data_IF_126928563888
#
_entry.id   IF_126928563888
#
_cell.length_a   1.000
_cell.length_b   1.000
_cell.length_c   1.000
_cell.angle_alpha   90.00
_cell.angle_beta   90.00
_cell.angle_gamma   90.00
#
_symmetry.space_group_name_H-M   'P 1'
#
loop_
_entity.id
_entity.type
_entity.pdbx_description
1 polymer ?
#
# COMPACT_ATOMS: atom_id res chain seq x y z
N UNK A 1 -7.00 11.61 16.57
CA UNK A 1 -7.48 11.06 16.26
C UNK A 1 -6.89 9.65 15.17
N UNK A 2 -6.56 10.09 14.60
CA UNK A 2 -6.25 9.05 13.34
C UNK A 2 -4.75 9.19 12.99
N UNK A 3 -3.88 10.53 13.55
CA UNK A 3 -2.61 10.85 12.86
C UNK A 3 -1.72 9.56 13.89
N UNK A 4 -1.80 9.28 15.00
CA UNK A 4 -1.24 8.21 15.72
C UNK A 4 -1.03 6.74 14.99
N UNK A 5 -1.70 6.30 13.73
CA UNK A 5 -2.43 5.73 12.88
C UNK A 5 -1.62 4.85 12.35
N UNK A 6 -1.17 6.69 10.87
CA UNK A 6 0.14 5.91 10.25
C UNK A 6 1.35 4.68 10.05
N UNK A 7 2.08 5.04 11.14
CA UNK A 7 3.11 4.26 11.68
C UNK A 7 2.75 3.40 12.08
N UNK A 8 1.94 3.12 13.07
CA UNK A 8 1.35 1.85 13.91
C UNK A 8 0.65 1.39 12.80
N UNK A 9 0.00 1.14 11.83
CA UNK A 9 -0.71 0.84 10.43
C UNK A 9 0.34 0.25 9.97
N UNK A 10 1.86 0.99 9.14
CA UNK A 10 2.76 0.56 8.66
C UNK A 10 3.49 -0.47 9.75
N UNK A 11 3.51 -0.44 10.44
CA UNK A 11 4.18 -1.26 11.80
C UNK A 11 3.69 -2.32 11.91
N UNK A 12 1.90 -2.63 12.12
CA UNK A 12 1.54 -3.60 12.03
C UNK A 12 1.60 -4.55 11.02
N UNK A 13 1.32 -3.84 9.59
CA UNK A 13 1.52 -4.73 8.17
C UNK A 13 2.75 -5.56 7.83
N UNK A 14 3.97 -4.73 8.30
CA UNK A 14 4.92 -5.19 8.13
C UNK A 14 5.27 -6.45 9.68
N UNK A 15 4.68 -6.39 10.52
CA UNK A 15 4.58 -7.50 11.66
C UNK A 15 3.90 -8.81 11.21
N UNK A 16 2.63 -8.55 10.25
CA UNK A 16 1.50 -9.49 9.91
C UNK A 16 2.80 -10.26 8.74
N UNK A 17 3.17 -9.52 7.62
CA UNK A 17 3.94 -10.04 6.50
C UNK A 17 5.18 -10.86 6.60
N UNK A 18 5.89 -10.01 7.51
CA UNK A 18 7.13 -11.29 8.30
C UNK A 18 6.83 -12.35 8.97
N UNK A 19 5.16 -12.33 10.05
CA UNK A 19 4.99 -13.49 10.47
C UNK A 19 4.59 -14.42 9.51
N UNK A 20 3.62 -13.98 8.40
CA UNK A 20 3.26 -15.01 7.27
C UNK A 20 4.44 -15.37 6.44
N UNK A 21 5.16 -14.82 5.95
CA UNK A 21 6.74 -15.07 5.56
C UNK A 21 7.10 -16.17 6.57
N UNK A 22 7.17 -15.99 7.89
CA UNK A 22 7.86 -17.50 8.61
C UNK A 22 7.19 -18.75 8.54
N UNK A 23 5.42 -18.57 8.48
CA UNK A 23 5.11 -19.75 8.83
C UNK A 23 5.42 -20.10 7.27
N UNK A 24 5.48 -19.45 5.87
CA UNK A 24 5.82 -19.80 4.67
C UNK A 24 7.02 -21.50 4.51
N UNK A 25 8.03 -20.14 5.52
CA UNK A 25 9.54 -20.82 5.76
C UNK A 25 9.52 -21.49 6.48
N UNK A 26 9.02 -21.63 7.60
CA UNK A 26 8.97 -23.01 8.73
C UNK A 26 8.05 -24.07 8.29
N UNK A 27 6.93 -23.68 7.73
CA UNK A 27 6.19 -24.67 7.31
C UNK A 27 6.40 -25.73 6.11
N UNK A 28 7.27 -24.84 5.14
CA UNK A 28 8.34 -25.82 3.97
C UNK A 28 9.24 -26.74 4.68
N UNK A 29 9.89 -26.21 5.89
CA UNK A 29 11.34 -26.79 5.93
C UNK A 29 11.05 -28.15 7.20
N UNK A 30 9.79 -27.93 7.55
CA UNK A 30 9.04 -28.98 8.70
C UNK A 30 7.91 -29.60 8.30
N UNK A 31 7.77 -29.25 6.65
CA UNK A 31 6.39 -29.87 6.12
C UNK A 31 5.15 -30.02 6.91
N UNK A 32 4.69 -28.96 7.41
CA UNK A 32 3.60 -29.11 8.63
C UNK A 32 2.94 -28.28 7.16
N UNK A 33 1.65 -29.03 7.15
CA UNK A 33 0.61 -28.67 6.38
C UNK A 33 -0.30 -27.34 6.84
N UNK A 34 -0.71 -27.52 7.80
CA UNK A 34 -1.32 -26.48 8.86
C UNK A 34 -0.59 -24.98 8.77
N UNK A 35 0.43 -24.43 9.12
CA UNK A 35 1.09 -23.57 8.71
C UNK A 35 1.26 -22.77 7.09
N UNK A 36 1.34 -24.16 5.95
CA UNK A 36 1.42 -24.14 4.53
C UNK A 36 -0.12 -23.31 4.21
N UNK A 37 -1.09 -23.87 5.32
CA UNK A 37 -2.33 -23.93 4.54
C UNK A 37 -3.25 -22.34 5.17
N UNK A 38 -2.10 -21.63 6.22
CA UNK A 38 -2.39 -20.57 6.54
C UNK A 38 -1.69 -19.72 5.83
N UNK A 39 -0.67 -20.00 5.28
CA UNK A 39 0.35 -18.73 4.20
C UNK A 39 -0.52 -19.10 2.50
N UNK A 40 -0.97 -20.23 2.43
CA UNK A 40 -1.96 -19.91 0.97
C UNK A 40 -2.75 -19.51 1.36
N UNK A 41 -4.01 -19.84 2.22
CA UNK A 41 -5.14 -18.87 2.21
C UNK A 41 -4.52 -17.26 2.43
N UNK A 42 -3.66 -16.70 3.14
CA UNK A 42 -3.49 -15.03 2.93
C UNK A 42 -2.62 -15.15 0.97
N UNK A 43 -1.84 -15.31 0.67
CA UNK A 43 -1.95 -15.54 -0.67
C UNK A 43 -2.92 -15.53 -1.47
N UNK A 44 -3.91 -16.41 -1.40
CA UNK A 44 -5.26 -16.68 -2.14
C UNK A 44 -5.97 -15.31 -1.56
N UNK A 45 -6.42 -14.68 -0.82
CA UNK A 45 -6.71 -13.69 -0.43
C UNK A 45 -6.62 -12.15 -0.93
N UNK A 46 -4.73 -12.06 -1.04
CA UNK A 46 -4.09 -11.31 -1.40
C UNK A 46 -4.70 -11.20 -3.29
N UNK A 47 -4.33 -12.48 -4.19
CA UNK A 47 -4.79 -12.39 -5.14
C UNK A 47 -6.63 -11.92 -5.52
N UNK A 48 -7.30 -12.20 -4.69
CA UNK A 48 -8.74 -12.08 -4.93
C UNK A 48 -8.87 -10.26 -4.33
N UNK A 49 -7.89 -9.61 -3.60
CA UNK A 49 -8.30 -8.40 -3.55
C UNK A 49 -7.14 -7.56 -4.69
N UNK A 50 -6.50 -7.80 -5.15
CA UNK A 50 -5.89 -7.46 -6.50
C UNK A 50 -6.95 -7.47 -7.25
N UNK A 51 -7.58 -8.72 -7.40
CA UNK A 51 -8.45 -8.39 -8.75
C UNK A 51 -9.46 -7.68 -8.35
N UNK A 52 -9.91 -7.84 -7.07
CA UNK A 52 -11.46 -6.94 -7.19
C UNK A 52 -10.77 -5.29 -6.67
N UNK A 53 -9.47 -4.80 -6.68
CA UNK A 53 -8.94 -3.62 -6.76
C UNK A 53 -8.95 -3.51 -8.12
N UNK A 54 -8.33 -4.19 -9.26
CA UNK A 54 -8.36 -3.61 -9.95
C UNK A 54 -9.61 -3.85 -11.25
N UNK A 55 -10.69 -3.98 -10.72
CA UNK A 55 -11.92 -3.79 -11.45
C UNK A 55 -12.57 -2.85 -10.78
N UNK A 56 -12.20 -2.60 -9.75
CA UNK A 56 -12.67 -1.16 -8.89
C UNK A 56 -12.11 -0.04 -10.05
N UNK A 57 -10.99 -0.33 -9.66
CA UNK A 57 -9.94 1.37 -10.82
C UNK A 57 -10.19 1.16 -12.23
N UNK A 58 -10.47 -0.20 -12.54
CA UNK A 58 -10.95 0.45 -14.04
C UNK A 58 -12.50 0.69 -14.49
N UNK A 59 -13.39 0.33 -13.36
CA UNK A 59 -14.76 0.56 -13.89
C UNK A 59 -15.31 1.82 -13.18
N UNK A 60 -14.74 2.02 -11.89
CA UNK A 60 -15.00 3.28 -10.97
C UNK A 60 -13.67 4.31 -10.69
N UNK A 61 -13.16 5.08 -12.01
CA UNK A 61 -12.33 5.77 -12.20
C UNK A 61 -13.06 7.12 -10.84
N UNK A 62 -14.04 7.31 -11.13
CA UNK A 62 -14.94 8.85 -10.73
C UNK A 62 -15.01 9.00 -9.28
N UNK A 63 -15.57 7.78 -8.68
CA UNK A 63 -15.71 7.47 -7.36
C UNK A 63 -14.71 7.22 -6.86
N UNK A 64 -13.33 6.87 -7.36
CA UNK A 64 -12.10 6.75 -6.56
C UNK A 64 -11.27 8.35 -6.75
N UNK A 65 -11.66 8.99 -7.93
CA UNK A 65 -11.09 10.70 -7.61
C UNK A 65 -11.75 11.59 -6.74
N UNK A 66 -13.31 10.97 -6.57
CA UNK A 66 -14.23 11.76 -5.02
C UNK A 66 -13.80 11.54 -3.84
N UNK A 67 -12.95 10.06 -3.65
CA UNK A 67 -12.88 9.45 -2.15
C UNK A 67 -11.08 10.08 -1.90
N UNK A 68 -10.73 9.90 -2.87
CA UNK A 68 -9.16 10.53 -2.45
C UNK A 68 -9.12 12.18 -2.70
N UNK A 69 -10.13 12.51 -3.04
CA UNK A 69 -9.92 13.69 -2.75
C UNK A 69 -10.74 14.35 -1.65
N UNK A 70 -11.52 13.90 -1.31
CA UNK A 70 -12.89 14.09 -0.48
C UNK A 70 -11.93 13.62 1.66
N UNK A 71 -11.47 12.55 1.68
CA UNK A 71 -10.93 11.85 2.91
C UNK A 71 -9.75 11.88 2.85
N UNK A 72 -8.62 11.61 1.72
CA UNK A 72 -7.12 12.03 2.30
C UNK A 72 -6.44 13.40 2.37
N UNK A 73 -6.81 14.04 1.24
CA UNK A 73 -6.37 14.98 0.45
C UNK A 73 -6.58 16.39 1.51
N UNK A 74 -7.17 17.07 2.31
CA UNK A 74 -7.77 18.05 2.46
C UNK A 74 -7.10 18.05 4.00
N UNK A 75 -7.11 16.81 5.01
CA UNK A 75 -6.34 16.07 6.20
C UNK A 75 -4.94 16.41 6.23
N UNK A 76 -4.09 16.54 4.79
CA UNK A 76 -3.06 16.50 4.55
C UNK A 76 -2.20 18.05 4.83
N UNK A 77 -3.08 18.61 4.02
CA UNK A 77 -2.82 20.33 4.05
C UNK A 77 -3.27 20.18 5.61
N UNK A 78 -4.50 20.51 6.28
CA UNK A 78 -4.65 21.07 7.17
C UNK A 78 -3.39 20.44 8.47
N UNK A 79 -2.91 19.34 8.44
CA UNK A 79 -2.23 19.00 9.61
C UNK A 79 -0.92 19.04 9.10
N UNK A 80 -0.52 19.55 8.11
CA UNK A 80 0.98 19.65 7.57
C UNK A 80 1.74 20.04 8.23
N UNK A 81 1.92 21.20 9.19
CA UNK A 81 2.55 21.63 10.15
C UNK A 81 2.77 20.87 11.42
N UNK A 82 1.84 19.67 11.68
CA UNK A 82 1.26 18.89 13.16
C UNK A 82 2.22 17.78 13.14
N UNK A 83 2.88 17.40 11.78
CA UNK A 83 3.49 15.92 12.26
C UNK A 83 5.42 16.21 11.10
N UNK A 84 6.20 16.27 11.36
CA UNK A 84 7.57 16.34 10.39
C UNK A 84 7.42 15.26 9.31
N UNK A 85 6.71 14.14 9.69
CA UNK A 85 6.19 12.93 8.31
C UNK A 85 5.46 13.60 7.35
N UNK A 86 4.07 14.24 7.88
CA UNK A 86 3.42 14.77 6.82
C UNK A 86 3.52 15.96 5.93
N UNK A 87 4.53 16.56 6.58
CA UNK A 87 5.67 17.94 6.28
C UNK A 87 6.08 16.79 5.02
N UNK A 88 7.04 15.98 5.52
CA UNK A 88 7.81 15.12 4.35
C UNK A 88 7.31 14.64 3.36
N UNK A 89 5.91 13.92 3.25
CA UNK A 89 5.63 13.42 2.37
C UNK A 89 4.48 14.23 1.57
N UNK A 90 4.21 15.32 1.82
CA UNK A 90 3.25 16.12 1.33
C UNK A 90 4.97 17.15 0.16
N UNK A 91 5.65 17.20 0.62
CA UNK A 91 6.74 18.05 0.39
C UNK A 91 7.09 17.77 -0.65
N UNK A 92 7.55 15.80 -0.52
CA UNK A 92 7.63 15.04 -1.60
C UNK A 92 7.37 14.87 -2.98
N UNK A 93 5.62 14.51 -2.46
CA UNK A 93 4.26 14.76 -3.36
C UNK A 93 4.75 16.13 -4.78
N UNK A 94 4.53 17.10 -3.69
CA UNK A 94 4.93 18.41 -4.67
C UNK A 94 5.43 18.22 -5.77
N UNK A 95 6.85 18.50 -5.03
CA UNK A 95 8.56 18.40 -5.63
C UNK A 95 8.19 17.20 -6.94
N UNK A 96 7.73 15.86 -6.52
CA UNK A 96 8.22 14.89 -7.64
C UNK A 96 6.86 15.19 -8.71
N UNK A 97 5.66 15.20 -8.14
CA UNK A 97 4.93 15.45 -9.19
C UNK A 97 4.27 17.13 -9.67
N UNK A 98 5.32 18.01 -9.57
CA UNK A 98 5.87 19.23 -9.81
C UNK A 98 3.96 19.66 -9.82
N UNK A 99 3.12 19.86 -8.38
CA UNK A 99 1.98 20.22 -8.18
C UNK A 99 1.94 21.19 -6.24
N UNK A 100 1.07 22.00 -6.34
CA UNK A 100 0.86 22.87 -5.00
C UNK A 100 -0.99 22.23 -5.03
N UNK A 101 -0.85 22.18 -3.70
CA UNK A 101 -2.74 21.48 -3.22
C UNK A 101 -3.16 20.34 -4.08
N UNK A 102 -4.18 19.97 -3.84
CA UNK A 102 -4.99 18.61 -4.13
C UNK A 102 -6.40 18.73 -4.53
N UNK A 103 -7.07 19.65 -4.05
CA UNK A 103 -8.39 20.09 -4.22
C UNK A 103 -8.66 20.50 -5.89
N UNK A 104 -9.86 20.64 -6.40
CA UNK A 104 -10.00 22.03 -7.43
C UNK A 104 -9.86 23.06 -6.73
N UNK A 105 -9.47 23.63 -5.95
CA UNK A 105 -8.89 25.18 -5.38
C UNK A 105 -7.29 25.12 -5.56
N UNK A 106 -6.63 24.06 -6.28
CA UNK A 106 -4.93 24.28 -6.58
C UNK A 106 -4.08 24.77 -5.20
N UNK A 107 -3.55 25.21 -5.46
CA UNK A 107 -2.59 25.98 -4.60
C UNK A 107 -3.26 27.04 -3.20
N UNK A 108 -4.45 27.79 -3.48
CA UNK A 108 -5.32 28.23 -2.58
C UNK A 108 -5.85 27.56 -1.71
N UNK A 109 -5.36 26.06 -1.78
CA UNK A 109 -6.19 24.70 -0.63
C UNK A 109 -5.04 25.17 0.41
N UNK A 110 -3.97 26.09 0.69
CA UNK A 110 -2.88 26.14 1.72
C UNK A 110 -3.79 26.79 2.72
N UNK A 111 -4.20 27.59 2.29
CA UNK A 111 -5.41 28.63 3.04
C UNK A 111 -6.41 28.27 3.84
N UNK A 112 -6.44 26.89 3.78
CA UNK A 112 -7.32 25.89 4.90
C UNK A 112 -6.14 25.48 5.91
N UNK A 113 -4.86 25.51 5.64
CA UNK A 113 -3.63 25.65 6.78
C UNK A 113 -4.19 26.69 8.02
N UNK A 114 -3.57 26.58 9.12
CA UNK A 114 -3.87 27.74 10.28
C UNK A 114 -2.47 28.46 9.83
N UNK A 115 -1.40 27.81 9.97
CA UNK A 115 -0.14 28.96 9.61
C UNK A 115 0.00 29.88 8.03
N UNK A 116 -0.84 29.01 7.07
CA UNK A 116 -0.53 29.67 5.85
C UNK A 116 -1.79 30.56 5.51
N UNK A 117 -2.95 30.40 5.93
CA UNK A 117 -4.18 31.68 6.28
C UNK A 117 -4.03 32.85 6.48
N UNK A 118 -4.66 33.30 4.81
CA UNK A 118 -4.38 34.80 4.71
C UNK A 118 -5.44 35.45 5.59
N UNK A 119 -5.47 35.46 6.71
CA UNK A 119 -6.49 35.82 7.50
C UNK A 119 -5.73 37.06 8.20
N UNK A 120 -6.02 38.29 8.45
CA UNK A 120 -5.49 39.69 8.74
C UNK A 120 -4.87 39.42 10.26
N UNK A 121 -5.72 38.41 10.87
CA UNK A 121 -5.68 38.20 12.30
C UNK A 121 -4.28 37.00 12.84
N UNK A 122 -3.94 35.94 12.10
CA UNK A 122 -3.18 34.77 11.51
C UNK A 122 -1.70 35.67 12.06
N UNK A 123 -1.11 35.41 13.12
CA UNK A 123 0.40 35.78 13.39
C UNK A 123 1.94 35.09 12.73
N UNK A 124 1.08 34.16 12.32
CA UNK A 124 2.22 33.24 11.72
C UNK A 124 3.12 33.93 9.94
N UNK A 125 4.16 34.01 10.03
CA UNK A 125 5.61 34.67 9.07
C UNK A 125 5.11 33.85 8.19
N UNK A 126 4.45 33.02 7.74
CA UNK A 126 3.95 32.18 6.66
C UNK A 126 2.45 32.61 5.77
N UNK A 127 1.85 33.52 6.73
CA UNK A 127 0.85 33.51 6.50
C UNK A 127 0.59 34.34 4.52
N UNK A 128 -0.51 33.84 4.20
CA UNK A 128 -0.93 34.31 2.84
C UNK A 128 0.24 33.59 1.67
N UNK A 129 1.08 32.27 2.36
CA UNK A 129 2.36 31.66 1.49
C UNK A 129 1.72 30.44 1.31
N UNK A 130 2.42 29.64 0.30
CA UNK A 130 2.68 28.13 0.17
C UNK A 130 4.06 27.54 0.67
N UNK A 131 4.01 26.66 0.72
CA UNK A 131 5.47 25.56 1.23
C UNK A 131 6.23 25.80 0.37
N UNK A 132 7.68 25.66 0.47
CA UNK A 132 8.53 26.16 -0.03
C UNK A 132 8.63 24.71 -1.49
N UNK A 133 8.24 23.81 -0.91
CA UNK A 133 8.24 22.58 -1.90
C UNK A 133 7.17 22.98 -3.20
N UNK A 134 6.12 23.78 -3.54
CA UNK A 134 5.32 24.15 -4.52
C UNK A 134 5.97 25.29 -5.38
N UNK A 135 7.43 25.65 -5.14
CA UNK A 135 8.46 26.55 -5.63
C UNK A 135 9.06 25.69 -6.84
N UNK A 136 8.75 26.22 -7.85
CA UNK A 136 9.35 26.05 -9.70
C UNK A 136 10.95 26.33 -8.93
N UNK A 137 11.93 25.18 -9.59
CA UNK A 137 13.22 24.98 -9.33
C UNK A 137 13.88 25.95 -10.85
N UNK A 138 14.96 27.16 -10.19
CA UNK A 138 14.87 27.99 -11.28
C UNK A 138 16.32 27.30 -11.65
N UNK A 139 16.88 27.33 -13.29
CA UNK A 139 17.54 26.32 -13.69
C UNK A 139 19.36 26.95 -13.70
N UNK A 140 19.18 28.35 -13.62
CA UNK A 140 20.42 29.24 -13.42
C UNK A 140 20.69 28.95 -11.67
N UNK A 141 20.27 29.19 -10.65
CA UNK A 141 20.75 29.16 -9.70
C UNK A 141 20.35 27.02 -9.01
N UNK A 142 20.76 26.25 -8.48
CA UNK A 142 20.75 25.05 -7.99
C UNK A 142 19.78 25.48 -5.88
N UNK A 143 19.49 26.65 -6.23
CA UNK A 143 19.18 27.20 -5.09
C UNK A 143 17.48 27.54 -4.99
N UNK A 144 16.59 26.86 -4.08
CA UNK A 144 15.39 27.19 -4.14
C UNK A 144 15.23 28.50 -3.50
N UNK A 145 14.66 29.68 -3.82
CA UNK A 145 14.94 30.61 -2.84
C UNK A 145 13.83 30.52 -1.47
N UNK A 146 14.27 30.27 -0.64
CA UNK A 146 13.59 30.25 0.73
C UNK A 146 11.72 30.90 0.62
N UNK A 147 11.75 32.44 -0.18
CA UNK A 147 10.91 33.26 0.01
C UNK A 147 10.39 32.97 -1.23
N UNK A 148 10.39 31.97 -1.95
CA UNK A 148 9.41 32.18 -3.48
C UNK A 148 7.90 32.14 -3.39
N UNK A 149 7.63 31.02 -1.89
CA UNK A 149 6.00 30.93 -1.44
C UNK A 149 5.44 32.00 -0.70
N UNK A 150 6.32 33.05 -0.91
CA UNK A 150 5.32 34.17 0.16
C UNK A 150 4.82 34.79 -0.48
N UNK A 151 3.62 35.76 0.19
CA UNK A 151 2.30 36.11 -0.34
C UNK A 151 2.02 35.26 -1.45
N UNK A 152 2.21 34.09 -2.44
CA UNK A 152 1.51 33.71 -3.36
C UNK A 152 0.17 33.71 -3.23
N UNK A 153 -0.24 33.25 -2.45
CA UNK A 153 -2.35 33.30 -2.13
C UNK A 153 -2.87 34.60 -2.14
N UNK A 154 -2.00 35.87 -2.40
CA UNK A 154 -2.55 37.10 -2.71
C UNK A 154 -2.40 37.41 -4.12
N UNK A 155 -1.51 36.65 -4.92
CA UNK A 155 -1.70 37.11 -6.49
C UNK A 155 -2.72 36.54 -7.24
N UNK A 156 -2.55 36.92 -8.36
CA UNK A 156 -3.40 36.15 -9.49
C UNK A 156 -2.86 35.12 -9.77
N UNK A 157 -3.45 33.89 -11.10
CA UNK A 157 -2.91 32.95 -10.60
C UNK A 157 -2.47 32.85 -11.95
N UNK A 158 -2.26 34.17 -12.49
CA UNK A 158 -1.52 34.38 -13.96
C UNK A 158 0.48 34.66 -13.50
N UNK A 159 0.71 35.61 -12.22
CA UNK A 159 1.31 36.37 -11.98
C UNK A 159 2.20 34.64 -11.00
N UNK A 160 1.48 34.21 -10.37
CA UNK A 160 1.74 32.63 -9.43
C UNK A 160 2.03 31.78 -10.49
N UNK A 161 1.77 31.67 -11.70
CA UNK A 161 2.29 30.59 -12.51
C UNK A 161 4.10 30.74 -12.62
N UNK A 162 4.24 31.94 -12.96
CA UNK A 162 6.12 32.09 -12.71
C UNK A 162 6.97 31.51 -11.74
N UNK A 163 6.40 31.37 -10.25
CA UNK A 163 6.96 31.18 -9.47
C UNK A 163 6.40 29.78 -8.48
N UNK A 164 5.37 29.15 -8.61
CA UNK A 164 4.74 27.94 -8.48
C UNK A 164 4.03 27.19 -8.96
N UNK A 165 4.14 25.99 -8.84
CA UNK A 165 3.49 25.08 -9.56
C UNK A 165 1.69 25.27 -9.22
N UNK A 166 0.81 25.55 -10.23
CA UNK A 166 -0.53 26.24 -9.76
C UNK A 166 -1.17 25.11 -10.04
N UNK A 167 -1.29 23.94 -10.50
CA UNK A 167 -1.67 22.82 -10.64
C UNK A 167 -1.79 21.88 -9.33
N UNK A 168 -3.57 21.01 -9.23
CA UNK A 168 -3.36 20.19 -8.14
C UNK A 168 -2.84 18.89 -8.43
N UNK A 169 -2.20 18.31 -7.31
CA UNK A 169 -1.39 17.08 -6.83
C UNK A 169 -2.62 15.68 -7.75
N UNK A 170 -3.55 15.92 -7.10
CA UNK A 170 -4.11 14.56 -7.74
C UNK A 170 -4.49 14.79 -8.99
N UNK A 171 -4.39 16.13 -10.43
CA UNK A 171 -5.01 15.46 -11.67
C UNK A 171 -3.30 15.33 -11.63
N UNK A 172 -2.38 15.71 -11.22
CA UNK A 172 -0.89 15.01 -11.68
C UNK A 172 -0.68 14.15 -11.41
N UNK A 173 -1.52 13.04 -10.45
CA UNK A 173 -1.05 12.01 -10.24
C UNK A 173 -2.23 11.03 -11.75
N UNK A 174 -3.06 12.01 -11.38
CA UNK A 174 -3.95 11.14 -12.26
C UNK A 174 -2.66 10.96 -14.36
N UNK A 175 -2.25 12.22 -13.85
CA UNK A 175 -1.79 12.55 -15.81
C UNK A 175 -0.37 11.76 -15.62
N UNK A 176 0.13 11.14 -14.63
CA UNK A 176 1.63 10.76 -14.60
C UNK A 176 1.36 9.05 -15.09
N UNK A 177 -0.20 8.72 -13.84
CA UNK A 177 -0.64 7.45 -14.14
C UNK A 177 -1.25 6.95 -15.83
N UNK A 178 -1.71 7.88 -16.50
CA UNK A 178 -2.02 8.05 -17.66
C UNK A 178 -0.94 7.65 -18.46
N UNK A 179 -0.19 8.58 -18.60
CA UNK A 179 1.08 8.67 -19.26
C UNK A 179 2.25 7.00 -18.97
N UNK A 180 2.06 6.85 -18.11
CA UNK A 180 2.92 5.69 -17.49
C UNK A 180 1.88 4.20 -17.42
N UNK A 181 0.65 4.07 -18.00
CA UNK A 181 -0.53 3.42 -17.71
C UNK A 181 -0.08 1.92 -18.16
N UNK A 182 1.33 1.90 -19.16
CA UNK A 182 1.64 0.44 -19.98
C UNK A 182 2.74 -0.30 -19.01
N UNK A 183 3.68 0.76 -18.43
CA UNK A 183 4.31 0.19 -17.38
C UNK A 183 3.88 -0.06 -16.11
N UNK A 184 2.97 1.00 -15.68
CA UNK A 184 1.95 0.27 -14.51
C UNK A 184 0.96 -0.76 -14.55
N UNK A 185 0.70 -0.97 -15.85
CA UNK A 185 -0.14 -2.42 -15.72
C UNK A 185 0.78 -3.34 -15.77
N UNK A 186 1.80 -3.13 -16.41
CA UNK A 186 2.74 -4.12 -16.37
C UNK A 186 3.19 -4.97 -15.25
N UNK A 187 3.72 -3.71 -14.28
CA UNK A 187 4.08 -3.98 -13.27
C UNK A 187 2.76 -4.70 -12.26
N UNK A 188 1.92 -4.36 -12.78
CA UNK A 188 0.57 -4.69 -11.54
C UNK A 188 0.54 -6.53 -11.72
N UNK A 189 0.57 -6.41 -13.44
CA UNK A 189 0.43 -8.16 -13.85
C UNK A 189 1.48 -8.79 -13.68
N UNK A 190 2.64 -8.20 -13.91
CA UNK A 190 3.51 -9.11 -13.45
C UNK A 190 3.88 -9.62 -11.91
N UNK A 191 3.26 -8.68 -10.91
CA UNK A 191 3.29 -9.24 -9.31
C UNK A 191 2.24 -10.25 -9.30
N UNK A 192 0.91 -9.83 -9.84
CA UNK A 192 -0.32 -10.91 -9.45
C UNK A 192 0.47 -12.49 -10.57
N UNK A 193 1.29 -12.45 -11.41
CA UNK A 193 1.36 -13.18 -11.68
C UNK A 193 2.43 -14.52 -10.89
N UNK A 194 3.87 -13.46 -10.20
CA UNK A 194 4.62 -13.83 -9.30
C UNK A 194 3.87 -14.43 -8.09
N UNK A 195 2.38 -13.83 -7.83
CA UNK A 195 1.45 -14.01 -6.71
C UNK A 195 0.96 -15.89 -7.11
N UNK A 196 0.85 -15.69 -8.54
CA UNK A 196 -0.33 -16.74 -8.60
C UNK A 196 1.04 -18.12 -8.88
N UNK A 197 1.94 -18.01 -9.30
CA UNK A 197 3.28 -19.06 -9.66
C UNK A 197 3.54 -19.53 -7.85
N UNK A 198 3.54 -18.06 -7.16
CA UNK A 198 4.05 -19.13 -5.54
C UNK A 198 2.67 -19.32 -5.08
N UNK A 199 1.32 -19.29 -5.18
CA UNK A 199 0.67 -19.80 -4.77
C UNK A 199 0.48 -21.28 -5.36
N UNK A 200 0.65 -21.39 -6.68
CA UNK A 200 0.65 -22.85 -7.42
C UNK A 200 1.59 -24.08 -6.77
N UNK A 201 2.53 -23.45 -6.77
CA UNK A 201 3.80 -24.51 -5.62
C UNK A 201 3.54 -24.40 -4.58
N UNK A 202 3.06 -23.71 -3.42
CA UNK A 202 2.77 -23.53 -2.21
C UNK A 202 1.40 -25.39 -2.24
N UNK A 203 0.26 -24.60 -3.39
CA UNK A 203 -0.46 -25.97 -3.73
C UNK A 203 0.47 -27.20 -3.97
N UNK A 204 0.85 -27.35 -4.41
CA UNK A 204 2.00 -28.71 -5.37
C UNK A 204 2.35 -29.06 -4.23
N UNK A 205 2.84 -28.25 -3.06
CA UNK A 205 3.61 -28.79 -1.99
C UNK A 205 2.63 -29.46 -1.19
N UNK A 206 2.07 -28.92 -0.59
CA UNK A 206 0.91 -29.36 0.18
C UNK A 206 0.28 -30.39 -0.18
N UNK A 207 -0.06 -30.82 -1.56
CA UNK A 207 -0.98 -31.51 -1.99
C UNK A 207 0.06 -32.97 -2.20
N UNK A 208 1.45 -32.92 -2.17
CA UNK A 208 2.48 -33.29 -2.48
C UNK A 208 2.88 -34.46 -0.50
N UNK A 209 2.55 -33.26 0.06
CA UNK A 209 2.95 -34.07 1.36
C UNK A 209 1.80 -34.39 2.18
N UNK A 210 0.45 -34.23 1.54
CA UNK A 210 -0.58 -35.03 1.67
C UNK A 210 -1.03 -36.32 1.90
N UNK A 211 -0.49 -36.37 0.39
CA UNK A 211 -0.39 -37.98 -0.37
C UNK A 211 0.57 -38.33 -0.22
N UNK A 212 1.56 -38.02 0.33
CA UNK A 212 2.75 -39.17 0.88
C UNK A 212 1.93 -39.55 2.60
N UNK A 213 1.78 -38.72 3.41
CA UNK A 213 0.95 -38.85 4.29
C UNK A 213 -0.49 -39.58 4.48
N UNK A 214 -0.98 -39.88 3.61
CA UNK A 214 -2.28 -40.81 3.24
C UNK A 214 -1.71 -42.01 3.00
N UNK A 215 -0.99 -42.28 1.88
CA UNK A 215 0.10 -43.16 1.68
C UNK A 215 0.90 -44.13 2.95
N UNK A 216 1.30 -43.39 3.60
CA UNK A 216 1.87 -44.00 4.91
C UNK A 216 0.88 -44.25 5.91
N UNK A 217 -0.48 -43.91 6.35
CA UNK A 217 -1.69 -43.92 6.92
C UNK A 217 -2.10 -45.05 6.38
N UNK A 218 -2.24 -45.47 5.37
CA UNK A 218 -2.67 -46.64 4.94
C UNK A 218 -2.03 -47.71 4.65
N UNK A 219 -0.77 -47.63 4.68
CA UNK A 219 -0.02 -48.67 4.27
C UNK A 219 0.07 -49.15 6.11
N UNK A 220 0.25 -48.01 7.12
CA UNK A 220 0.23 -48.56 8.62
C UNK A 220 -0.97 -49.15 9.00
N UNK A 221 -2.42 -48.80 8.54
CA UNK A 221 -3.42 -49.78 8.53
C UNK A 221 -3.08 -51.20 8.18
N UNK A 222 -2.90 -51.29 7.32
CA UNK A 222 -2.86 -52.65 6.24
C UNK A 222 -1.79 -53.26 7.19
N UNK A 223 -0.22 -52.69 7.68
CA UNK A 223 0.70 -53.51 8.20
C UNK A 223 -0.04 -54.02 9.61
N UNK A 224 -0.95 -53.12 10.38
CA UNK A 224 -1.75 -53.40 11.55
C UNK A 224 -2.75 -54.58 11.55
N UNK A 225 -3.57 -54.36 10.68
CA UNK A 225 -4.02 -55.50 10.56
C UNK A 225 -4.10 -56.96 9.66
N UNK A 226 -2.49 -57.09 9.17
CA UNK A 226 -2.31 -58.07 9.45
C UNK A 226 -1.57 -59.13 10.04
N UNK A 227 -1.12 -57.89 11.34
CA UNK A 227 -0.30 -58.55 12.60
C UNK A 227 -1.26 -58.95 13.12
N UNK A 228 -2.54 -58.57 13.32
CA UNK A 228 -3.66 -58.95 14.19
C UNK A 228 -4.72 -60.33 14.09
N UNK A 229 -4.44 -60.28 12.31
CA UNK A 229 -4.85 -61.19 12.08
C UNK A 229 -4.00 -62.56 12.33
N UNK A 230 -2.52 -62.50 12.34
CA UNK A 230 -1.29 -63.51 12.89
C UNK A 230 -1.79 -63.61 14.26
N UNK A 231 -2.17 -63.07 14.98
CA UNK A 231 -2.62 -63.29 16.57
C UNK A 231 -3.30 -64.13 17.19
N UNK A 232 -4.53 -63.74 16.14
CA UNK A 232 -5.61 -64.63 16.56
C UNK A 232 -5.23 -65.82 15.90
N UNK A 233 -4.53 -66.47 14.92
CA UNK A 233 -4.29 -67.89 14.44
C UNK A 233 -3.23 -68.26 15.52
N UNK A 234 -3.16 -67.54 16.57
CA UNK A 234 -1.61 -68.61 17.38
C UNK A 234 -2.02 -68.55 18.81
N UNK A 235 -3.44 -68.15 19.50
CA UNK A 235 -4.05 -68.45 20.51
C UNK A 235 -4.57 -69.85 20.08
N UNK A 236 -3.80 -70.39 20.95
CA UNK A 236 -4.05 -72.54 21.35
C UNK A 236 -5.90 -72.11 21.59
N UNK A 237 -6.31 -73.12 21.25
CA UNK A 237 -7.83 -73.64 21.43
C UNK A 237 -7.50 -74.28 22.87
N UNK A 238 -7.92 -72.98 24.16
CA UNK A 238 -8.33 -73.51 25.28
C UNK A 238 -9.65 -74.46 25.38
N UNK A 239 -8.39 -75.36 25.90
CA UNK A 239 -9.53 -76.46 26.08
C UNK A 239 -10.49 -76.35 27.68
#
# INVERSE_FOLDING_TARGET
MFVIKMEITVMLFGTVTMSLSFCGCVGALRENTCLLNVYSSFITALLLLNLLAGLVVFFLPSQIKKLLSETFSMELIVHYRDSPDFQRLMDSIQERMQCCGISKRNFRDWNANMYFNCSRANPSSERCSVPYSCCKRNTTEQVVSLSCGRNVLNMTDYDAWFQVYTGNCLDSAHRYVRENVTIITGLCLVFVIVLAFVQMVTQALIDEIQIIRRIYEKFYERAFDIRAAQELQTEPSAN
#
